data_IF_024173017127
#
_entry.id   IF_024173017127
#
_cell.length_a   1.000
_cell.length_b   1.000
_cell.length_c   1.000
_cell.angle_alpha   90.00
_cell.angle_beta   90.00
_cell.angle_gamma   90.00
#
_symmetry.space_group_name_H-M   'P 1'
#
loop_
_entity.id
_entity.type
_entity.pdbx_description
1 polymer ?
#
# COMPACT_ATOMS: atom_id res chain seq x y z
N UNK A 1 -33.75 7.66 -7.61
CA UNK A 1 -31.93 7.60 -7.37
C UNK A 1 -31.64 6.33 -6.52
N UNK A 2 -30.56 5.84 -7.29
CA UNK A 2 -29.91 5.11 -6.46
C UNK A 2 -28.68 5.11 -5.54
N UNK A 3 -29.55 4.50 -4.21
CA UNK A 3 -28.09 5.03 -3.08
C UNK A 3 -27.19 4.18 -3.33
N UNK A 4 -25.99 4.89 -3.47
CA UNK A 4 -24.47 3.81 -3.67
C UNK A 4 -24.85 3.77 -2.07
N UNK A 5 -24.82 2.46 -1.84
CA UNK A 5 -24.87 1.63 -0.60
C UNK A 5 -23.55 1.50 -0.09
N UNK A 6 -22.71 2.54 1.05
CA UNK A 6 -21.48 2.06 0.76
C UNK A 6 -21.30 0.80 1.73
N UNK A 7 -21.05 -0.64 1.40
CA UNK A 7 -20.38 -1.63 1.63
C UNK A 7 -19.33 -1.24 2.58
N UNK A 8 -19.17 -1.01 4.13
CA UNK A 8 -18.08 0.06 4.69
C UNK A 8 -17.82 -1.45 5.06
N UNK A 9 -16.31 -1.73 4.24
CA UNK A 9 -15.69 -3.01 4.78
C UNK A 9 -14.48 -2.00 5.96
N UNK A 10 -14.69 -2.04 7.22
CA UNK A 10 -14.03 -1.18 8.07
C UNK A 10 -12.90 -1.59 8.36
N UNK A 11 -11.47 -1.05 7.99
CA UNK A 11 -10.40 -1.48 8.23
C UNK A 11 -10.19 -0.75 9.24
N UNK A 12 -9.41 -1.51 10.13
CA UNK A 12 -9.31 -0.37 11.83
C UNK A 12 -7.99 0.60 11.53
N UNK A 13 -7.03 -0.18 10.69
CA UNK A 13 -6.15 0.82 10.54
C UNK A 13 -5.80 0.86 9.06
N UNK A 14 -5.06 1.83 8.54
CA UNK A 14 -4.74 2.78 7.39
C UNK A 14 -2.87 1.63 7.43
N UNK A 15 -2.74 0.55 6.74
CA UNK A 15 -1.26 -0.21 5.95
C UNK A 15 -0.52 0.76 5.96
N UNK A 16 0.91 0.60 6.73
CA UNK A 16 2.37 1.24 5.92
C UNK A 16 3.24 0.20 5.18
N UNK A 17 3.42 0.46 3.93
CA UNK A 17 4.40 -0.37 3.20
C UNK A 17 5.81 0.17 2.91
N UNK A 18 6.73 -1.15 3.41
CA UNK A 18 7.90 -0.20 2.94
C UNK A 18 8.27 -0.58 1.37
N UNK A 19 8.77 0.13 1.06
CA UNK A 19 9.05 0.30 -0.34
C UNK A 19 10.44 0.23 -1.24
N UNK A 20 11.30 0.15 0.08
CA UNK A 20 12.87 0.34 0.04
C UNK A 20 12.93 -0.60 -1.44
N UNK A 21 12.92 -2.11 -1.09
CA UNK A 21 13.03 -2.75 -2.20
C UNK A 21 12.55 -2.87 -3.53
N UNK A 22 11.60 -2.12 -3.79
CA UNK A 22 11.15 -1.99 -5.25
C UNK A 22 12.72 -1.58 -6.13
N UNK A 23 13.49 -0.67 -5.01
CA UNK A 23 14.44 -0.02 -6.07
C UNK A 23 15.96 -0.88 -6.06
N UNK A 24 15.84 -2.22 -5.32
CA UNK A 24 17.00 -3.47 -5.49
C UNK A 24 16.85 -4.33 -6.71
N UNK A 25 17.85 -4.63 -7.15
CA UNK A 25 18.06 -5.68 -8.33
C UNK A 25 16.80 -7.24 -7.97
N UNK A 26 16.65 -7.25 -6.42
CA UNK A 26 15.73 -8.49 -6.03
C UNK A 26 14.58 -8.48 -6.51
N UNK A 27 14.59 -9.46 -7.54
CA UNK A 27 13.17 -9.50 -8.13
C UNK A 27 11.95 -9.97 -7.12
N UNK A 28 12.75 -10.97 -5.76
CA UNK A 28 11.67 -11.56 -4.83
C UNK A 28 10.81 -10.44 -4.38
N UNK A 29 12.01 -9.61 -3.52
CA UNK A 29 12.19 -9.09 -2.56
C UNK A 29 10.59 -7.93 -3.71
N UNK A 30 10.92 -7.82 -4.46
CA UNK A 30 10.26 -6.52 -5.50
C UNK A 30 8.43 -7.49 -5.36
N UNK A 31 8.13 -8.70 -5.96
CA UNK A 31 7.05 -9.08 -5.61
C UNK A 31 6.30 -9.43 -4.33
N UNK A 32 7.22 -9.30 -3.13
CA UNK A 32 6.75 -9.67 -2.04
C UNK A 32 5.99 -8.25 -1.71
N UNK A 33 6.64 -6.76 -2.00
CA UNK A 33 6.69 -5.76 -1.70
C UNK A 33 5.02 -5.63 -2.66
N UNK A 34 5.39 -5.96 -3.91
CA UNK A 34 4.04 -5.57 -4.62
C UNK A 34 2.45 -6.60 -3.99
N UNK A 35 2.82 -7.59 -3.49
CA UNK A 35 1.91 -9.26 -3.03
C UNK A 35 1.27 -7.71 -1.81
N UNK A 36 2.04 -7.37 -0.88
CA UNK A 36 1.47 -6.27 0.23
C UNK A 36 0.83 -5.14 -0.05
N UNK A 37 1.28 -4.33 -1.21
CA UNK A 37 0.73 -3.47 -1.88
C UNK A 37 -1.23 -3.99 -2.65
N UNK A 38 -1.56 -5.20 -3.27
CA UNK A 38 -2.18 -5.45 -3.96
C UNK A 38 -2.95 -5.85 -2.79
N UNK A 39 -2.43 -6.54 -1.56
CA UNK A 39 -3.70 -6.87 -0.48
C UNK A 39 -4.12 -5.28 0.19
N UNK A 40 -3.63 -4.36 0.52
CA UNK A 40 -3.55 -3.15 1.25
C UNK A 40 -4.61 -2.77 0.09
N UNK A 41 -4.62 -2.61 -1.45
CA UNK A 41 -5.20 -1.86 -2.39
C UNK A 41 -6.78 -2.63 -2.22
N UNK A 42 -6.81 -3.97 -2.64
CA UNK A 42 -8.09 -4.71 -2.33
C UNK A 42 -9.06 -4.90 -1.35
N UNK A 43 -8.33 -4.90 0.30
CA UNK A 43 -9.05 -5.09 1.73
C UNK A 43 -9.14 -3.72 1.51
N UNK A 44 -8.58 -2.73 1.91
CA UNK A 44 -8.41 -1.31 2.50
C UNK A 44 -9.21 -0.75 1.94
N UNK A 45 -8.25 -0.55 0.22
CA UNK A 45 -8.34 0.89 -0.66
C UNK A 45 -7.30 2.12 -0.71
N UNK A 46 -6.39 2.18 0.74
CA UNK A 46 -5.29 3.44 0.50
C UNK A 46 -4.21 2.67 1.77
N UNK A 47 -3.08 3.11 1.57
CA UNK A 47 -1.93 2.30 2.57
C UNK A 47 -0.92 3.68 2.30
N UNK A 48 0.14 3.65 3.23
CA UNK A 48 0.91 4.35 3.27
C UNK A 48 2.65 3.81 2.67
N UNK A 49 3.47 4.60 2.11
CA UNK A 49 4.44 4.18 1.65
C UNK A 49 5.53 4.69 2.72
N UNK A 50 6.84 3.94 2.99
CA UNK A 50 8.01 4.27 3.80
C UNK A 50 9.40 3.74 2.50
N UNK A 51 10.52 4.39 2.69
CA UNK A 51 11.33 3.85 1.94
C UNK A 51 11.32 4.40 0.38
N UNK A 52 10.49 5.31 0.23
CA UNK A 52 10.41 5.89 -1.16
C UNK A 52 11.64 6.48 -1.85
N UNK A 53 12.42 6.74 -1.10
CA UNK A 53 13.57 7.63 -1.61
C UNK A 53 13.60 9.16 -1.80
N UNK A 54 12.15 9.73 -1.26
CA UNK A 54 11.95 11.28 -0.95
C UNK A 54 12.58 11.55 0.28
N UNK A 55 13.75 12.97 -0.08
CA UNK A 55 13.75 13.20 1.14
C UNK A 55 12.94 13.79 1.87
N UNK A 56 12.86 14.05 3.17
CA UNK A 56 11.82 14.52 4.01
C UNK A 56 12.95 16.09 3.87
N UNK A 57 12.03 17.68 3.80
CA UNK A 57 12.62 18.88 3.42
C UNK A 57 14.27 19.14 3.98
N UNK A 58 14.67 19.82 3.30
CA UNK A 58 16.22 20.26 3.32
C UNK A 58 16.29 21.32 4.75
#
# INVERSE_FOLDING_TARGET
MSEIETRGTAFTSIPVIDIAPLFSDDEAAKRKVAAEMADAAGNVGFLYVSGHNIPREA
#
